data_IF_941454361504
#
_entry.id   IF_941454361504
#
_cell.length_a   1.000
_cell.length_b   1.000
_cell.length_c   1.000
_cell.angle_alpha   90.00
_cell.angle_beta   90.00
_cell.angle_gamma   90.00
#
_symmetry.space_group_name_H-M   'P 1'
#
loop_
_entity.id
_entity.type
_entity.pdbx_description
1 polymer ?
#
# COMPACT_ATOMS: atom_id res chain seq x y z
N UNK A 1 10.21 6.10 -10.59
CA UNK A 1 8.71 6.21 -10.56
C UNK A 1 8.62 7.60 -11.58
N UNK A 2 8.75 8.50 -11.49
CA UNK A 2 8.66 9.94 -11.89
C UNK A 2 9.58 10.14 -13.19
N UNK A 3 11.05 9.49 -13.17
CA UNK A 3 12.13 9.46 -13.84
C UNK A 3 11.56 8.61 -14.77
N UNK A 4 10.92 7.14 -15.00
CA UNK A 4 10.84 6.07 -15.95
C UNK A 4 9.27 6.42 -16.42
N UNK A 5 8.86 7.46 -16.10
CA UNK A 5 7.82 7.90 -16.88
C UNK A 5 6.47 6.78 -16.18
N UNK A 6 6.74 6.85 -15.20
CA UNK A 6 5.51 5.56 -14.58
C UNK A 6 4.51 6.09 -13.82
N UNK A 7 3.53 5.79 -13.58
CA UNK A 7 2.33 6.17 -12.59
C UNK A 7 2.02 5.10 -11.63
N UNK A 8 1.64 5.13 -10.37
CA UNK A 8 1.32 3.85 -9.74
C UNK A 8 -0.44 4.14 -8.80
N UNK A 9 -0.94 3.42 -9.51
CA UNK A 9 -2.60 4.18 -8.77
C UNK A 9 -3.16 2.84 -8.16
N UNK A 10 -3.87 3.70 -6.92
CA UNK A 10 -4.55 2.74 -6.31
C UNK A 10 -6.14 2.43 -6.34
N UNK A 11 -6.55 1.08 -6.43
CA UNK A 11 -8.49 0.74 -6.99
C UNK A 11 -8.68 1.05 -5.06
N UNK A 12 -9.01 2.06 -4.77
CA UNK A 12 -8.76 2.29 -3.43
C UNK A 12 -10.02 1.57 -2.65
N UNK A 13 -10.17 0.09 -1.94
CA UNK A 13 -11.17 -0.70 -1.61
C UNK A 13 -12.04 -0.13 -0.62
N UNK A 14 -13.30 0.30 -0.76
CA UNK A 14 -14.83 0.95 -0.60
C UNK A 14 -15.32 -0.05 0.72
N UNK A 15 -15.25 -1.21 0.07
CA UNK A 15 -16.29 -2.29 1.08
C UNK A 15 -15.54 -3.33 1.88
N UNK A 16 -16.26 -3.51 3.44
CA UNK A 16 -16.04 -4.41 4.09
C UNK A 16 -16.24 -5.98 3.07
N UNK A 17 -15.38 -6.77 4.37
CA UNK A 17 -15.45 -7.99 3.87
C UNK A 17 -15.66 -8.58 2.89
N UNK A 18 -14.05 -7.88 1.54
CA UNK A 18 -13.92 -8.61 0.42
C UNK A 18 -15.23 -8.21 -0.95
N UNK A 19 -15.83 -7.32 -0.48
CA UNK A 19 -17.15 -7.11 -1.77
C UNK A 19 -16.77 -6.72 -2.58
N UNK A 20 -15.90 -5.97 -2.87
CA UNK A 20 -16.04 -5.02 -3.99
C UNK A 20 -13.89 -5.51 -4.58
N UNK A 21 -13.82 -6.65 -4.19
CA UNK A 21 -12.27 -7.77 -4.55
C UNK A 21 -12.82 -7.72 -6.14
N UNK A 22 -11.84 -7.64 -6.72
CA UNK A 22 -10.15 -7.39 -6.18
C UNK A 22 -9.83 -5.71 -6.59
N UNK A 23 -9.20 -5.24 -5.30
CA UNK A 23 -9.01 -3.62 -5.24
C UNK A 23 -7.14 -3.42 -5.37
N UNK A 24 -6.65 -3.33 -5.89
CA UNK A 24 -5.39 -3.82 -6.96
C UNK A 24 -4.35 -1.85 -6.67
N UNK A 25 -3.21 -2.10 -6.96
CA UNK A 25 -2.31 -1.25 -7.28
C UNK A 25 -2.28 -1.85 -8.75
N UNK A 26 -1.70 -0.74 -9.64
CA UNK A 26 -1.55 -0.07 -10.89
C UNK A 26 -0.34 -0.19 -10.99
N UNK A 27 0.53 -0.20 -12.19
CA UNK A 27 1.10 0.45 -12.66
C UNK A 27 0.96 0.67 -13.95
N UNK A 28 0.88 2.06 -14.18
CA UNK A 28 0.60 2.48 -15.55
C UNK A 28 1.68 3.54 -15.92
N UNK A 29 2.13 2.91 -17.59
CA UNK A 29 2.79 3.41 -18.14
C UNK A 29 2.63 5.26 -18.69
N UNK A 30 2.65 6.00 -18.23
CA UNK A 30 2.75 7.42 -18.31
C UNK A 30 3.53 8.71 -19.51
N UNK A 31 4.42 7.46 -20.15
CA UNK A 31 5.27 8.39 -21.15
C UNK A 31 4.98 8.97 -21.99
N UNK A 32 3.53 8.72 -22.33
CA UNK A 32 2.96 9.81 -22.90
C UNK A 32 1.37 10.17 -22.22
N UNK A 33 1.67 11.07 -21.69
CA UNK A 33 0.23 11.15 -20.93
C UNK A 33 -1.05 11.89 -21.22
N UNK A 34 -1.15 11.64 -22.36
CA UNK A 34 -2.11 11.71 -23.40
C UNK A 34 -2.86 10.60 -23.66
N UNK A 35 -1.94 9.61 -23.39
CA UNK A 35 -2.29 8.17 -23.39
C UNK A 35 -2.20 7.29 -22.29
N UNK A 36 -1.95 7.53 -21.39
CA UNK A 36 -1.85 6.28 -20.31
C UNK A 36 -2.05 4.92 -20.57
N UNK A 37 -1.53 3.76 -20.23
CA UNK A 37 -1.79 2.67 -20.75
C UNK A 37 -1.21 1.87 -19.29
N UNK A 38 -2.44 0.96 -19.12
CA UNK A 38 -1.46 0.06 -17.32
C UNK A 38 -0.69 -1.20 -17.91
N UNK A 39 0.12 -1.29 -17.23
CA UNK A 39 1.42 -2.08 -18.01
C UNK A 39 1.02 -3.31 -16.87
N UNK A 40 0.72 -3.37 -15.60
CA UNK A 40 0.99 -4.55 -14.64
C UNK A 40 0.05 -3.83 -12.91
N UNK A 41 0.20 -5.13 -12.43
CA UNK A 41 -0.60 -4.63 -10.97
C UNK A 41 0.34 -5.41 -10.30
N UNK A 42 0.00 -4.83 -9.26
CA UNK A 42 0.53 -4.98 -7.82
C UNK A 42 0.25 -6.63 -7.25
N UNK A 43 1.27 -7.41 -6.49
CA UNK A 43 0.47 -8.87 -6.05
C UNK A 43 -0.11 -8.59 -5.36
N UNK A 44 -1.66 -9.07 -5.14
CA UNK A 44 -2.22 -8.99 -4.04
C UNK A 44 -2.35 -9.63 -3.22
N UNK A 45 -2.30 -9.24 -1.51
CA UNK A 45 -2.54 -10.10 -0.63
C UNK A 45 -3.52 -11.26 -0.46
N UNK A 46 -2.95 -12.65 0.00
CA UNK A 46 -3.59 -13.37 0.18
C UNK A 46 -5.53 -13.31 0.39
N UNK A 47 -6.15 -13.32 -0.55
CA UNK A 47 -7.48 -13.39 -0.02
C UNK A 47 -8.26 -14.14 1.01
N UNK A 48 -8.01 -15.38 1.07
CA UNK A 48 -8.35 -16.51 2.03
C UNK A 48 -8.44 -15.93 2.92
N UNK A 49 -7.03 -15.07 3.64
CA UNK A 49 -6.56 -15.01 4.72
C UNK A 49 -7.14 -13.69 5.34
N UNK A 50 -7.70 -12.65 4.30
CA UNK A 50 -7.79 -10.90 4.78
C UNK A 50 -9.47 -10.66 4.26
N UNK A 51 -10.23 -11.60 3.02
CA UNK A 51 -11.42 -10.91 3.27
C UNK A 51 -12.17 -11.42 3.90
N UNK A 52 -12.27 -12.17 4.73
CA UNK A 52 -13.69 -12.26 5.90
C UNK A 52 -12.76 -12.48 7.37
N UNK A 53 -11.22 -11.38 7.25
CA UNK A 53 -10.84 -11.69 8.89
C UNK A 53 -11.43 -10.11 9.66
N UNK A 54 -11.83 -8.67 8.77
CA UNK A 54 -12.96 -7.71 9.42
C UNK A 54 -12.66 -6.96 9.19
N UNK A 55 -13.32 -5.57 8.41
CA UNK A 55 -13.14 -4.61 7.99
C UNK A 55 -13.06 -4.58 6.51
N UNK A 56 -12.71 -3.42 6.01
CA UNK A 56 -12.09 -3.52 4.50
C UNK A 56 -10.55 -4.28 4.04
N UNK A 57 -10.50 -4.55 2.99
CA UNK A 57 -9.59 -5.90 2.64
C UNK A 57 -9.10 -5.25 0.83
N UNK A 58 -7.97 -4.25 0.86
CA UNK A 58 -7.39 -4.03 -0.43
C UNK A 58 -6.60 -3.14 -0.74
N UNK A 59 -6.13 -2.35 -1.08
CA UNK A 59 -5.38 -1.15 -2.04
C UNK A 59 -6.01 0.08 -1.02
N UNK A 60 -5.27 1.16 -0.56
CA UNK A 60 -6.13 1.94 -0.04
C UNK A 60 -5.20 2.82 -0.65
N UNK A 61 -3.96 3.61 0.95
CA UNK A 61 -3.04 4.56 0.28
C UNK A 61 -1.77 4.27 0.27
N UNK A 62 -1.04 5.11 -0.92
CA UNK A 62 0.11 5.05 -0.86
C UNK A 62 1.24 6.35 -0.34
N UNK A 63 2.87 5.64 -0.04
CA UNK A 63 3.80 6.55 0.57
C UNK A 63 3.68 7.59 -1.08
N UNK A 64 3.22 8.63 -1.08
CA UNK A 64 3.53 9.54 -1.50
C UNK A 64 4.28 10.36 -2.60
N UNK A 65 5.62 9.79 -1.82
CA UNK A 65 6.93 10.30 -2.64
C UNK A 65 7.18 11.59 -2.78
N UNK A 66 6.72 12.26 -1.85
CA UNK A 66 7.17 13.39 -1.69
C UNK A 66 8.13 13.75 -2.31
N UNK A 67 8.80 15.42 -2.73
CA UNK A 67 10.10 16.03 -3.32
C UNK A 67 10.21 17.07 -2.02
N UNK A 68 10.55 16.59 -0.64
CA UNK A 68 10.84 17.20 0.33
C UNK A 68 11.82 16.32 1.04
N UNK A 69 13.42 17.02 1.89
CA UNK A 69 14.41 16.68 2.50
C UNK A 69 14.18 15.22 2.80
N UNK A 70 13.10 15.60 3.93
CA UNK A 70 12.67 14.18 5.14
C UNK A 70 11.73 13.45 4.40
N UNK A 71 11.59 13.05 3.72
CA UNK A 71 10.31 12.27 2.92
C UNK A 71 11.73 10.88 1.76
N UNK A 72 11.16 9.68 2.64
CA UNK A 72 11.56 8.73 1.80
C UNK A 72 11.29 9.32 -0.21
N UNK A 73 12.46 9.08 -0.69
CA UNK A 73 12.18 8.82 -2.00
C UNK A 73 12.84 7.73 -2.58
N UNK A 74 12.02 6.83 -3.96
CA UNK A 74 12.24 6.10 -4.35
C UNK A 74 11.44 6.02 -6.03
N UNK A 75 12.88 4.90 -7.17
CA UNK A 75 11.79 5.31 -8.56
C UNK A 75 11.26 3.25 -8.44
N UNK A 76 12.08 2.16 -7.24
CA UNK A 76 11.02 1.12 -7.56
C UNK A 76 10.84 0.71 -6.45
N UNK A 77 11.04 0.92 -5.20
CA UNK A 77 10.11 1.08 -4.09
C UNK A 77 8.78 1.39 -3.49
N UNK A 78 7.78 0.80 -3.77
CA UNK A 78 6.79 1.76 -3.54
C UNK A 78 5.85 0.58 -2.50
N UNK A 79 5.51 2.01 -1.34
CA UNK A 79 4.75 1.39 -0.20
C UNK A 79 3.52 2.03 -0.04
N UNK A 80 2.57 0.95 0.58
CA UNK A 80 1.19 1.61 0.73
C UNK A 80 0.54 0.67 2.07
N UNK A 81 -0.93 1.18 2.18
CA UNK A 81 -1.77 0.14 3.15
C UNK A 81 -2.31 0.08 2.83
N UNK A 82 -2.58 -1.53 3.19
CA UNK A 82 -3.88 -2.30 2.57
C UNK A 82 -4.82 -2.73 3.47
N UNK A 83 -5.33 -1.77 4.45
CA UNK A 83 -6.17 -1.93 5.62
C UNK A 83 -6.14 -3.30 6.37
N UNK A 84 -6.71 -3.96 6.50
CA UNK A 84 -6.29 -5.53 7.28
C UNK A 84 -5.70 -6.44 7.00
N UNK A 85 -4.93 -5.79 5.70
CA UNK A 85 -3.90 -6.77 4.86
C UNK A 85 -2.46 -5.76 5.53
N UNK A 86 -2.34 -5.01 6.23
CA UNK A 86 -1.09 -4.04 6.68
C UNK A 86 -0.79 -3.34 6.00
N UNK A 87 0.24 -2.55 6.19
CA UNK A 87 1.17 -2.25 5.29
C UNK A 87 2.16 -2.64 4.62
N UNK A 88 2.58 -2.83 3.30
CA UNK A 88 3.22 -3.86 2.57
C UNK A 88 4.37 -2.75 1.28
N UNK A 89 5.71 -3.53 0.83
CA UNK A 89 6.65 -2.67 0.47
C UNK A 89 6.33 -3.74 -0.75
N UNK A 90 6.64 -3.06 -1.67
CA UNK A 90 6.67 -3.33 -3.25
C UNK A 90 7.99 -2.56 -4.32
N UNK A 91 8.79 -4.20 -4.83
CA UNK A 91 9.70 -3.34 -5.81
C UNK A 91 9.30 -3.51 -7.57
N UNK A 92 9.53 -2.30 -7.85
CA UNK A 92 8.79 -2.03 -9.02
C UNK A 92 10.20 -1.80 -10.74
N UNK A 93 11.34 -2.08 -10.38
CA UNK A 93 12.45 -2.61 -10.72
C UNK A 93 12.10 -3.37 -12.17
N UNK A 94 10.99 -4.32 -12.29
CA UNK A 94 10.64 -4.92 -13.65
C UNK A 94 9.33 -4.31 -13.54
N UNK A 95 8.48 -3.09 -13.69
CA UNK A 95 6.97 -2.83 -13.69
C UNK A 95 5.90 -3.92 -14.46
N UNK A 96 6.60 -4.98 -15.19
CA UNK A 96 5.48 -6.08 -15.77
C UNK A 96 5.31 -6.88 -14.74
N UNK A 97 6.12 -7.49 -13.71
CA UNK A 97 6.69 -8.13 -12.60
C UNK A 97 6.96 -7.64 -11.28
N UNK A 98 5.97 -6.86 -10.62
CA UNK A 98 6.31 -6.67 -9.65
C UNK A 98 6.10 -7.66 -8.26
N UNK A 99 7.17 -7.18 -7.65
CA UNK A 99 7.24 -8.09 -6.34
C UNK A 99 6.87 -7.41 -5.37
N UNK A 100 6.14 -8.22 -4.18
CA UNK A 100 6.21 -7.90 -2.71
C UNK A 100 7.49 -7.77 -2.08
N UNK A 101 8.28 -7.06 -1.47
CA UNK A 101 9.51 -7.69 -0.58
C UNK A 101 9.46 -7.86 0.24
N UNK A 102 8.32 -6.67 1.40
CA UNK A 102 8.24 -6.49 2.82
C UNK A 102 6.51 -6.55 3.11
N UNK A 103 6.26 -6.50 4.48
CA UNK A 103 5.01 -6.60 4.55
C UNK A 103 5.15 -6.44 6.41
N UNK A 104 4.23 -5.79 6.81
CA UNK A 104 3.91 -5.69 8.25
C UNK A 104 2.24 -5.84 8.67
N UNK A 105 1.53 -6.92 9.62
CA UNK A 105 0.42 -6.95 10.02
C UNK A 105 0.11 -6.84 11.25
N UNK A 106 -0.04 -5.91 11.92
CA UNK A 106 -0.56 -6.19 13.44
C UNK A 106 -1.36 -7.16 13.54
N UNK A 107 -1.70 -7.57 14.93
CA UNK A 107 -2.82 -8.03 15.53
C UNK A 107 -3.67 -6.59 15.66
N UNK A 108 -5.09 -7.45 15.70
CA UNK A 108 -6.13 -6.31 15.82
C UNK A 108 -6.04 -5.62 17.67
N UNK A 109 -6.34 -4.28 16.88
CA UNK A 109 -6.12 -3.54 17.96
C UNK A 109 -7.74 -3.70 19.24
N UNK A 110 -7.27 -3.53 20.45
CA UNK A 110 -8.45 -3.80 21.72
C UNK A 110 -9.38 -2.65 21.03
N UNK A 111 -10.71 -3.31 21.27
CA UNK A 111 -12.16 -2.71 21.06
C UNK A 111 -12.12 -2.14 19.55
N UNK A 112 -10.95 -2.82 18.56
CA UNK A 112 -11.69 -2.56 17.03
C UNK A 112 -13.17 -3.06 16.83
N UNK A 113 -13.52 -2.03 16.49
CA UNK A 113 -14.79 -2.47 15.64
C UNK A 113 -15.31 -3.19 14.47
N UNK A 114 -14.13 -3.33 13.95
CA UNK A 114 -13.96 -4.73 12.75
C UNK A 114 -13.22 -5.27 13.22
N UNK A 115 -12.96 -5.76 14.28
CA UNK A 115 -12.38 -7.40 14.63
C UNK A 115 -11.03 -7.66 14.00
N UNK A 116 -10.30 -6.36 13.41
CA UNK A 116 -9.10 -6.63 12.58
C UNK A 116 -8.69 -4.87 12.80
N UNK A 117 -7.15 -5.26 12.35
CA UNK A 117 -6.66 -4.01 11.98
C UNK A 117 -7.21 -2.72 10.88
N UNK A 118 -7.06 -2.00 10.23
CA UNK A 118 -7.13 -0.86 9.58
C UNK A 118 -6.20 0.15 9.56
N UNK A 119 -5.58 -0.53 8.45
CA UNK A 119 -4.28 0.72 8.64
C UNK A 119 -4.99 1.43 7.25
N UNK A 120 -4.85 2.87 7.64
CA UNK A 120 -5.05 3.58 6.40
C UNK A 120 -4.48 4.11 5.79
N UNK A 121 -3.10 4.56 6.39
CA UNK A 121 -2.25 5.93 5.76
C UNK A 121 -1.05 5.13 6.34
N UNK A 122 -0.06 5.43 5.31
CA UNK A 122 1.70 5.56 5.37
C UNK A 122 2.04 6.33 4.51
N UNK A 123 3.38 6.71 5.61
CA UNK A 123 4.00 7.87 5.30
C UNK A 123 5.73 7.15 5.74
N UNK A 124 6.59 7.46 4.81
CA UNK A 124 8.01 7.06 5.00
C UNK A 124 9.22 8.16 5.17
N UNK A 125 9.80 8.70 6.03
CA UNK A 125 10.72 9.65 6.63
C UNK A 125 12.15 9.17 5.61
N UNK A 126 13.23 10.16 4.99
CA UNK A 126 14.39 9.55 4.30
C UNK A 126 15.20 8.63 5.67
N UNK A 127 14.93 8.77 6.81
CA UNK A 127 15.41 7.50 7.27
C UNK A 127 15.13 6.19 7.28
N UNK A 128 14.33 6.45 6.64
CA UNK A 128 13.75 4.75 5.63
C UNK A 128 12.18 4.25 7.21
N UNK A 129 12.56 5.13 7.99
CA UNK A 129 11.09 5.11 8.97
C UNK A 129 9.70 5.11 8.72
N UNK A 130 8.82 4.01 8.70
CA UNK A 130 7.32 3.88 8.61
C UNK A 130 6.96 4.59 9.81
N UNK A 131 5.92 5.45 9.23
CA UNK A 131 4.64 5.90 10.26
C UNK A 131 3.26 5.58 9.41
N UNK A 132 2.34 4.49 10.42
CA UNK A 132 1.24 4.15 9.56
C UNK A 132 0.27 3.59 10.19
N UNK A 133 -1.18 4.23 10.64
CA UNK A 133 -2.00 4.93 11.32
C UNK A 133 -3.16 3.69 10.96
N UNK A 134 -3.56 3.45 12.06
CA UNK A 134 -4.90 2.71 12.59
C UNK A 134 -6.02 3.58 12.47
N UNK A 135 -7.39 3.44 11.41
CA UNK A 135 -8.49 4.06 11.59
C UNK A 135 -9.43 4.29 12.82
N UNK A 136 -9.27 3.17 13.56
CA UNK A 136 -10.29 3.00 14.51
C UNK A 136 -10.01 3.01 16.01
N UNK A 137 -8.49 1.85 16.40
CA UNK A 137 -8.16 2.58 18.11
C UNK A 137 -6.91 1.89 18.26
N UNK A 138 -6.18 1.44 17.04
CA UNK A 138 -4.30 0.97 17.24
C UNK A 138 -3.44 2.36 17.01
N UNK A 139 -4.31 3.60 16.85
CA UNK A 139 -3.16 4.81 16.56
C UNK A 139 -2.25 4.78 15.88
N UNK A 140 -1.29 5.68 16.19
CA UNK A 140 0.17 5.36 15.24
C UNK A 140 1.02 4.29 15.68
N UNK A 141 1.98 3.00 14.56
CA UNK A 141 2.86 2.64 14.08
C UNK A 141 4.03 3.04 14.08
N UNK A 142 4.94 2.51 14.36
CA UNK A 142 6.31 3.27 13.59
C UNK A 142 7.04 2.00 13.49
N UNK A 143 7.80 1.72 12.38
CA UNK A 143 8.41 0.32 11.68
C UNK A 143 9.87 1.12 11.51
N UNK A 144 10.86 0.22 11.31
CA UNK A 144 12.17 0.93 10.67
C UNK A 144 11.94 -0.14 9.44
N UNK A 145 11.92 0.14 8.21
CA UNK A 145 12.46 -0.69 6.71
C UNK A 145 14.15 -0.85 6.25
N UNK A 146 14.23 -2.22 6.80
CA UNK A 146 15.73 -2.69 6.58
C UNK A 146 15.15 -3.92 5.24
N UNK A 147 15.53 -2.53 4.33
CA UNK A 147 15.75 -3.29 2.56
C UNK A 147 16.88 -2.92 1.50
#
# INVERSE_FOLDING_TARGET
LFDRGLWIVSDECVQDNGADWPKLVWVVDARNEANPVPIGTFPAPPYEAFAKRGGRFGAHNLHENLPVPTSFQSDTLIIGSFFNAGVRVYDTTNPYQVQEVAYFVPGAPKLSPAGAIQLNDVYVDDRRIVYTVDRFTGGLYVLEMNL
#
